data_IF_782076802051
#
_entry.id   IF_782076802051
#
_cell.length_a   1.000
_cell.length_b   1.000
_cell.length_c   1.000
_cell.angle_alpha   90.00
_cell.angle_beta   90.00
_cell.angle_gamma   90.00
#
_symmetry.space_group_name_H-M   'P 1'
#
loop_
_entity.id
_entity.type
_entity.pdbx_description
1 polymer ?
#
# COMPACT_ATOMS: atom_id res chain seq x y z
N UNK A 1 18.00 -1.44 -56.84
CA UNK A 1 16.85 -0.96 -55.96
C UNK A 1 16.02 -1.76 -56.02
N UNK A 2 15.36 -2.26 -55.21
CA UNK A 2 14.04 -3.41 -54.51
C UNK A 2 13.24 -2.27 -54.44
N UNK A 3 12.66 -1.84 -55.40
CA UNK A 3 11.12 -1.00 -54.79
C UNK A 3 9.96 -1.95 -54.14
N UNK A 4 10.41 -2.59 -52.89
CA UNK A 4 9.26 -3.36 -52.17
C UNK A 4 8.27 -2.19 -51.79
N UNK A 5 7.27 -2.59 -53.27
CA UNK A 5 5.88 -2.00 -53.21
C UNK A 5 5.04 -2.90 -52.20
N UNK A 6 5.11 -2.46 -50.80
CA UNK A 6 4.11 -2.80 -50.02
C UNK A 6 2.69 -2.43 -50.16
N UNK A 7 2.02 -3.64 -50.69
CA UNK A 7 0.84 -2.74 -51.07
C UNK A 7 -0.32 -2.29 -49.71
N UNK A 8 -1.05 -1.40 -49.97
CA UNK A 8 -1.30 -0.63 -48.90
C UNK A 8 -2.81 -1.64 -48.23
N UNK A 9 -2.90 -2.40 -49.02
CA UNK A 9 -4.10 -3.44 -48.68
C UNK A 9 -3.85 -4.83 -47.46
N UNK A 10 -2.36 -5.10 -47.42
CA UNK A 10 -1.53 -5.69 -46.98
C UNK A 10 -1.40 -5.40 -45.57
N UNK A 11 -0.90 -3.84 -45.60
CA UNK A 11 -0.54 -3.19 -44.24
C UNK A 11 -1.93 -2.55 -43.82
N UNK A 12 -2.97 -2.81 -43.89
CA UNK A 12 -3.74 -2.57 -43.21
C UNK A 12 -4.55 -3.80 -42.08
N UNK A 13 -4.43 -4.95 -42.44
CA UNK A 13 -5.12 -6.29 -41.31
C UNK A 13 -3.65 -6.23 -40.82
N UNK A 14 -2.60 -6.18 -41.04
CA UNK A 14 -1.11 -6.25 -40.41
C UNK A 14 -1.26 -5.16 -39.21
N UNK A 15 -1.61 -4.01 -39.53
CA UNK A 15 -1.87 -2.37 -38.24
C UNK A 15 -2.85 -3.01 -37.65
N UNK A 16 -4.08 -3.72 -37.82
CA UNK A 16 -5.19 -4.32 -37.08
C UNK A 16 -4.73 -5.13 -36.21
N UNK A 17 -3.98 -6.41 -36.80
CA UNK A 17 -3.62 -7.35 -35.91
C UNK A 17 -2.34 -6.83 -34.82
N UNK A 18 -1.33 -5.42 -34.86
CA UNK A 18 -0.64 -5.05 -34.11
C UNK A 18 -1.68 -4.09 -32.96
N UNK A 19 -2.86 -3.59 -33.68
CA UNK A 19 -3.52 -2.95 -32.38
C UNK A 19 -4.42 -4.19 -31.65
N UNK A 20 -4.65 -5.13 -31.90
CA UNK A 20 -5.27 -6.51 -31.35
C UNK A 20 -4.47 -7.02 -29.95
N UNK A 21 -3.29 -7.01 -30.63
CA UNK A 21 -1.71 -7.70 -29.63
C UNK A 21 -1.20 -7.07 -28.75
N UNK A 22 -1.99 -5.45 -28.69
CA UNK A 22 -1.54 -4.86 -27.33
C UNK A 22 -2.84 -4.04 -26.32
N UNK A 23 -3.91 -4.95 -25.86
CA UNK A 23 -4.27 -4.59 -25.01
C UNK A 23 -3.90 -5.89 -23.14
N UNK A 24 -2.62 -6.01 -23.19
CA UNK A 24 -2.31 -6.72 -21.48
C UNK A 24 -2.91 -5.92 -20.70
N UNK A 25 -4.31 -5.86 -20.42
CA UNK A 25 -4.44 -5.62 -18.87
C UNK A 25 -4.03 -6.14 -17.98
N UNK A 26 -2.78 -5.85 -17.79
CA UNK A 26 -2.25 -6.61 -16.30
C UNK A 26 -1.23 -5.87 -15.24
N UNK A 27 -2.12 -4.71 -14.75
CA UNK A 27 -1.65 -4.37 -13.35
C UNK A 27 -2.50 -4.41 -12.05
N UNK A 28 -3.08 -5.72 -11.85
CA UNK A 28 -4.51 -5.45 -11.46
C UNK A 28 -5.31 -7.12 -11.45
N UNK A 29 -5.13 -8.02 -11.88
CA UNK A 29 -5.32 -9.32 -11.83
C UNK A 29 -5.24 -9.45 -9.68
N UNK A 30 -6.53 -9.04 -8.98
CA UNK A 30 -6.37 -9.02 -7.83
C UNK A 30 -7.29 -9.87 -7.16
N UNK A 31 -6.58 -11.30 -7.40
CA UNK A 31 -7.02 -12.85 -7.00
C UNK A 31 -5.98 -13.67 -6.12
N UNK A 32 -6.08 -13.40 -4.84
CA UNK A 32 -4.93 -14.11 -4.17
C UNK A 32 -5.25 -15.58 -4.08
N UNK A 33 -4.47 -16.49 -4.30
CA UNK A 33 -4.72 -17.80 -3.84
C UNK A 33 -4.73 -18.25 -2.34
N UNK A 34 -5.30 -19.36 -2.39
CA UNK A 34 -4.85 -19.40 -0.83
C UNK A 34 -3.12 -19.52 -0.20
N UNK A 35 -3.27 -18.83 1.24
CA UNK A 35 -1.86 -19.06 1.37
C UNK A 35 -1.00 -18.17 0.90
N UNK A 36 -1.55 -17.63 -0.19
CA UNK A 36 -0.25 -16.23 -0.74
C UNK A 36 -0.51 -15.10 0.48
N UNK A 37 0.92 -14.68 0.88
CA UNK A 37 1.07 -13.79 1.43
C UNK A 37 0.49 -12.97 0.61
N UNK A 38 0.20 -11.69 1.91
CA UNK A 38 -0.65 -10.39 1.21
C UNK A 38 0.13 -9.50 1.91
N UNK A 39 0.75 -7.95 1.19
CA UNK A 39 1.41 -6.89 1.74
C UNK A 39 0.46 -5.93 2.57
N UNK A 40 0.56 -5.87 3.53
CA UNK A 40 -0.01 -4.71 4.71
C UNK A 40 0.68 -3.39 4.47
N UNK A 41 0.29 -2.49 4.21
CA UNK A 41 0.91 -1.11 4.37
C UNK A 41 0.48 -0.22 4.70
N UNK A 42 1.11 0.46 5.64
CA UNK A 42 0.63 1.71 6.66
C UNK A 42 1.44 2.63 6.22
N UNK A 43 -0.26 4.03 6.34
CA UNK A 43 -0.11 5.17 5.40
C UNK A 43 -0.22 6.36 6.74
N UNK A 44 -1.02 6.57 7.01
CA UNK A 44 -1.25 7.68 7.82
C UNK A 44 -2.25 7.20 8.65
N UNK A 45 -2.21 8.50 9.97
CA UNK A 45 -3.27 8.51 11.57
C UNK A 45 -3.33 10.00 11.36
N UNK A 46 -4.62 9.98 12.08
CA UNK A 46 -5.12 11.50 12.31
C UNK A 46 -5.91 11.60 13.32
N UNK A 47 -6.79 12.71 14.21
CA UNK A 47 -7.65 12.93 15.18
C UNK A 47 -8.63 13.06 14.12
N UNK A 48 -10.16 12.43 14.76
CA UNK A 48 -11.25 11.59 14.31
C UNK A 48 -11.90 13.50 13.81
N UNK A 49 -11.47 14.30 14.96
CA UNK A 49 -12.52 15.29 15.23
C UNK A 49 -11.77 16.25 14.17
N UNK A 50 -10.64 16.38 13.57
CA UNK A 50 -10.22 17.16 12.52
C UNK A 50 -9.26 16.66 11.37
N UNK A 51 -10.31 16.09 10.57
CA UNK A 51 -10.06 15.15 9.56
C UNK A 51 -8.72 16.04 8.61
N UNK A 52 -8.31 17.12 8.54
CA UNK A 52 -7.19 17.81 8.04
C UNK A 52 -6.15 17.71 8.31
N UNK A 53 -5.74 17.27 9.52
CA UNK A 53 -5.15 16.99 10.44
C UNK A 53 -4.34 15.40 9.99
N UNK A 54 -3.42 15.15 9.37
CA UNK A 54 -2.56 13.86 9.06
C UNK A 54 -1.47 14.04 9.18
N UNK A 55 -0.80 12.55 9.59
CA UNK A 55 0.79 12.71 10.02
C UNK A 55 0.75 11.05 10.12
N UNK A 56 2.38 10.94 9.43
CA UNK A 56 2.70 9.57 9.06
C UNK A 56 1.98 8.37 10.12
N UNK A 57 2.38 7.30 10.17
CA UNK A 57 2.01 5.90 10.46
C UNK A 57 2.84 6.28 12.02
N UNK A 58 4.55 6.06 11.49
CA UNK A 58 5.42 6.17 12.34
C UNK A 58 5.57 7.21 13.37
N UNK A 59 4.35 8.41 13.07
CA UNK A 59 4.34 9.43 14.19
C UNK A 59 4.48 8.78 15.61
N UNK A 60 3.18 7.96 15.93
CA UNK A 60 3.26 7.19 16.81
C UNK A 60 4.53 6.67 16.86
N UNK A 61 5.14 6.08 18.46
CA UNK A 61 6.20 4.98 18.62
C UNK A 61 5.86 3.59 18.44
N UNK A 62 5.22 3.30 17.63
CA UNK A 62 4.76 1.72 17.08
C UNK A 62 6.46 1.10 16.86
N UNK A 63 5.92 -0.11 16.71
CA UNK A 63 7.40 -1.37 15.89
C UNK A 63 7.86 -0.50 14.85
N UNK A 64 8.98 -0.25 14.37
CA UNK A 64 9.52 0.59 13.15
C UNK A 64 9.63 -0.97 12.74
N UNK A 65 9.77 -1.27 11.34
CA UNK A 65 9.90 -2.38 10.65
C UNK A 65 11.95 -2.52 10.74
N UNK A 66 12.13 -4.12 11.39
CA UNK A 66 13.42 -4.13 11.75
C UNK A 66 14.68 -3.26 10.54
N UNK A 67 15.19 -2.48 11.80
CA UNK A 67 16.31 -1.72 11.44
C UNK A 67 16.99 -2.57 10.03
N UNK A 68 17.62 -3.43 9.65
CA UNK A 68 18.37 -4.40 9.22
C UNK A 68 17.64 -4.74 7.43
N UNK A 69 16.34 -4.72 7.86
CA UNK A 69 15.54 -4.19 6.58
C UNK A 69 14.88 -3.39 6.13
N UNK A 70 15.65 -2.62 5.40
CA UNK A 70 15.30 -1.37 4.32
C UNK A 70 13.45 -1.68 4.36
N UNK A 71 12.79 -1.31 4.96
CA UNK A 71 11.18 -1.11 5.14
C UNK A 71 10.78 -0.61 3.54
N UNK A 72 10.11 -1.18 2.31
CA UNK A 72 9.78 -1.00 1.55
C UNK A 72 8.89 0.49 1.40
N UNK A 73 9.56 1.32 1.15
CA UNK A 73 8.36 2.65 0.79
C UNK A 73 8.01 2.07 -0.76
N UNK A 74 6.56 2.36 -1.09
CA UNK A 74 5.61 2.41 -1.76
C UNK A 74 6.02 3.92 -2.29
N UNK A 75 5.72 4.43 -3.28
CA UNK A 75 5.50 5.66 -4.09
C UNK A 75 4.02 5.54 -4.59
N UNK A 76 2.66 6.57 -4.71
CA UNK A 76 1.84 6.27 -5.82
C UNK A 76 2.09 7.55 -6.92
N UNK A 77 1.72 7.54 -7.26
CA UNK A 77 1.37 8.75 -8.50
C UNK A 77 1.84 10.11 -7.79
N UNK A 78 2.17 11.19 -8.85
CA UNK A 78 2.30 12.68 -8.06
C UNK A 78 0.91 13.25 -7.38
N UNK A 79 -0.31 12.93 -7.63
CA UNK A 79 -0.91 13.32 -6.85
C UNK A 79 -1.47 12.63 -5.46
N UNK A 80 -0.57 11.45 -5.22
CA UNK A 80 -0.58 10.66 -3.86
C UNK A 80 0.49 11.03 -2.81
N UNK A 81 1.68 11.72 -3.70
CA UNK A 81 2.79 12.49 -3.10
C UNK A 81 2.11 13.73 -2.51
N UNK A 82 1.55 14.43 -3.71
CA UNK A 82 1.34 15.71 -2.91
C UNK A 82 0.37 15.59 -2.06
N UNK A 83 -0.77 14.84 -1.71
CA UNK A 83 -1.56 14.02 -0.94
C UNK A 83 -0.33 13.91 0.67
N UNK A 84 0.50 13.62 -0.33
CA UNK A 84 1.37 13.17 1.49
C UNK A 84 1.24 11.81 1.79
N UNK A 85 1.06 10.75 0.78
CA UNK A 85 1.16 9.14 0.97
C UNK A 85 2.09 8.97 0.68
N UNK A 86 2.59 7.93 1.85
CA UNK A 86 3.81 7.18 1.99
C UNK A 86 3.71 5.81 2.74
N UNK A 87 3.51 4.94 0.98
CA UNK A 87 3.02 3.40 2.44
C UNK A 87 4.15 2.77 2.86
N UNK A 88 4.34 2.25 3.42
CA UNK A 88 5.14 1.06 4.26
C UNK A 88 4.97 0.14 4.78
N UNK A 89 5.93 -0.86 4.16
CA UNK A 89 5.53 -2.50 4.38
C UNK A 89 5.54 -2.46 5.89
N UNK A 90 4.38 -3.26 6.28
CA UNK A 90 4.30 -3.18 7.99
C UNK A 90 4.97 -4.56 8.33
N UNK A 91 5.47 -4.94 7.41
CA UNK A 91 6.25 -6.79 7.75
C UNK A 91 5.40 -7.86 8.26
N UNK A 92 4.12 -7.42 8.83
CA UNK A 92 3.25 -8.75 9.57
C UNK A 92 3.02 -9.10 8.43
N UNK A 93 3.22 -10.63 8.83
CA UNK A 93 3.10 -11.93 7.58
C UNK A 93 1.25 -12.52 7.76
N UNK A 94 0.87 -11.96 6.58
CA UNK A 94 -0.55 -12.19 6.40
C UNK A 94 -0.70 -12.95 5.51
N UNK A 95 -1.22 -14.24 5.58
CA UNK A 95 -1.90 -14.81 4.52
C UNK A 95 -3.12 -15.10 3.84
N UNK A 96 -3.50 -15.07 3.01
CA UNK A 96 -4.80 -15.13 2.55
C UNK A 96 -5.51 -16.52 2.79
N UNK A 97 -7.02 -16.16 3.16
CA UNK A 97 -7.19 -17.13 3.71
C UNK A 97 -7.04 -18.14 4.65
N UNK A 98 -6.09 -17.93 5.42
CA UNK A 98 -5.43 -18.59 6.14
C UNK A 98 -5.66 -17.51 7.66
N UNK A 99 -6.00 -18.58 8.74
CA UNK A 99 -6.05 -18.19 10.43
C UNK A 99 -4.49 -18.09 10.87
N UNK A 100 -4.04 -17.20 11.33
CA UNK A 100 -2.97 -17.56 11.93
C UNK A 100 -3.63 -16.95 13.54
N UNK A 101 -2.94 -17.57 14.49
CA UNK A 101 -3.04 -17.40 15.81
C UNK A 101 -2.56 -16.43 16.57
N UNK A 102 -3.15 -15.03 17.56
CA UNK A 102 -2.62 -14.41 18.33
C UNK A 102 -0.52 -14.32 18.56
N UNK A 103 -0.33 -13.79 17.77
CA UNK A 103 1.32 -13.63 18.14
C UNK A 103 1.70 -12.59 18.35
N UNK A 104 2.89 -12.41 19.54
CA UNK A 104 3.43 -11.10 19.09
C UNK A 104 4.74 -10.46 18.24
N UNK A 105 4.29 -9.97 17.29
CA UNK A 105 5.30 -9.25 16.55
C UNK A 105 5.80 -8.53 17.34
N UNK A 106 6.02 -7.70 18.08
CA UNK A 106 7.24 -6.74 18.69
C UNK A 106 6.77 -6.47 20.08
N UNK A 107 7.79 -6.16 20.29
CA UNK A 107 7.78 -5.61 21.93
C UNK A 107 8.63 -4.40 21.75
N UNK A 108 7.93 -2.70 22.71
CA UNK A 108 8.30 -1.68 22.82
C UNK A 108 8.50 -1.26 23.77
N UNK A 109 9.72 -0.82 24.61
CA UNK A 109 9.52 -0.06 25.87
C UNK A 109 8.98 1.37 25.67
N UNK A 110 8.05 1.39 27.15
CA UNK A 110 7.47 2.66 27.13
C UNK A 110 8.28 3.51 27.98
N UNK A 111 8.32 4.97 27.56
CA UNK A 111 9.12 5.43 28.56
C UNK A 111 7.70 6.56 28.94
N UNK A 112 7.74 7.51 29.59
CA UNK A 112 7.01 8.33 30.13
C UNK A 112 5.96 9.73 28.22
N UNK A 113 7.15 9.83 27.88
CA UNK A 113 7.12 10.47 26.54
C UNK A 113 6.09 10.11 25.72
N UNK A 114 6.70 8.23 25.32
CA UNK A 114 5.79 7.45 24.70
C UNK A 114 4.65 7.33 25.15
N UNK A 115 4.43 7.27 26.66
CA UNK A 115 2.57 6.95 27.24
C UNK A 115 1.66 7.52 26.90
N UNK A 116 2.24 9.09 26.67
CA UNK A 116 1.56 10.09 26.44
C UNK A 116 1.43 10.21 25.29
N UNK A 117 2.21 10.00 24.24
CA UNK A 117 1.60 10.11 22.35
C UNK A 117 0.62 9.19 22.47
N UNK A 118 0.43 8.26 22.94
CA UNK A 118 -0.60 7.03 23.15
C UNK A 118 -1.73 7.44 23.89
N UNK A 119 -1.68 7.70 25.14
CA UNK A 119 -3.03 8.34 25.98
C UNK A 119 -3.05 9.73 25.06
N UNK A 120 -2.64 10.28 24.52
CA UNK A 120 -2.60 11.53 23.66
C UNK A 120 -4.44 11.51 22.58
N UNK A 121 -3.28 10.10 21.54
CA UNK A 121 -3.94 9.40 20.82
C UNK A 121 -5.43 8.85 20.91
N UNK A 122 -5.03 8.09 22.02
CA UNK A 122 -6.60 7.59 22.18
C UNK A 122 -7.52 8.79 22.94
N UNK A 123 -7.34 9.45 23.59
CA UNK A 123 -8.13 10.56 23.74
C UNK A 123 -8.72 11.06 22.58
N UNK A 124 -7.87 11.79 21.42
CA UNK A 124 -8.45 12.37 20.76
C UNK A 124 -8.97 11.46 19.42
N UNK A 125 -9.46 9.94 19.81
CA UNK A 125 -9.86 8.98 18.74
C UNK A 125 -9.03 8.99 17.82
N UNK A 126 -7.77 8.76 17.77
CA UNK A 126 -7.32 8.87 16.11
C UNK A 126 -7.41 7.56 15.09
N UNK A 127 -8.14 7.84 13.99
CA UNK A 127 -8.09 7.18 13.05
C UNK A 127 -6.70 6.29 12.39
N UNK A 128 -6.70 5.65 11.36
CA UNK A 128 -5.18 4.52 11.35
C UNK A 128 -6.12 4.47 9.29
N UNK A 129 -4.94 4.63 9.05
CA UNK A 129 -5.03 4.48 7.36
C UNK A 129 -4.04 3.38 7.49
N UNK A 130 -4.86 1.97 6.62
CA UNK A 130 -3.83 0.72 5.91
C UNK A 130 -4.36 0.92 4.48
N UNK A 131 -3.69 -0.04 3.56
CA UNK A 131 -3.75 -0.71 2.40
C UNK A 131 -3.29 -2.05 2.47
N UNK A 132 -4.38 -2.59 1.79
CA UNK A 132 -3.87 -4.27 2.15
C UNK A 132 -4.21 -4.38 0.48
N UNK A 133 -2.69 -5.41 -0.11
CA UNK A 133 -2.70 -5.18 -1.58
C UNK A 133 -3.18 -3.44 -2.05
N UNK A 134 -3.99 -3.08 -3.15
CA UNK A 134 -4.52 -2.03 -3.92
C UNK A 134 -5.57 -1.71 -3.06
N UNK A 135 -6.41 -2.24 -1.81
CA UNK A 135 -7.59 -1.67 -1.66
C UNK A 135 -7.31 -0.76 0.02
N UNK A 136 -7.93 0.19 -0.07
CA UNK A 136 -8.08 0.92 1.32
C UNK A 136 -8.91 0.63 1.91
N UNK A 137 -8.07 0.42 3.64
CA UNK A 137 -8.80 0.29 4.54
C UNK A 137 -8.60 0.84 6.32
N UNK A 138 -9.72 1.47 6.65
CA UNK A 138 -9.51 2.64 7.45
C UNK A 138 -10.12 1.54 8.58
N UNK A 139 -9.48 2.26 9.86
CA UNK A 139 -9.80 1.82 11.15
C UNK A 139 -10.29 2.92 11.73
N UNK A 140 -11.57 2.81 12.87
CA UNK A 140 -12.18 4.24 13.28
C UNK A 140 -11.84 3.94 14.54
N UNK A 141 -11.12 3.08 15.40
CA UNK A 141 -10.83 2.50 16.95
C UNK A 141 -9.87 1.97 16.85
N UNK A 142 -9.10 2.37 17.93
CA UNK A 142 -7.97 1.84 19.13
C UNK A 142 -8.42 0.95 20.17
#
# INVERSE_FOLDING_TARGET
>A
MFVLSLSRSLLFPLLISLFLSSAFALESDHKYQRDEPVTLWVNKLGPYNNPQETYNYYSLPFCHPLRNASAAHKWGGLGEVLGGNELIDSQIDIKFQRNVDKTVFCQIDLNEAKVKLFKDAIENNYWFEFFMGMFWVSFFHL
#
